data_IF_758026086297
#
_entry.id   IF_758026086297
#
_cell.length_a   1.000
_cell.length_b   1.000
_cell.length_c   1.000
_cell.angle_alpha   90.00
_cell.angle_beta   90.00
_cell.angle_gamma   90.00
#
_symmetry.space_group_name_H-M   'P 1'
#
loop_
_entity.id
_entity.type
_entity.pdbx_description
1 polymer ?
#
# COMPACT_ATOMS: atom_id res chain seq x y z
N UNK A 1 39.70 -65.01 -16.08
CA UNK A 1 38.03 -64.80 -16.16
C UNK A 1 37.79 -63.87 -14.82
N UNK A 2 37.24 -62.73 -15.11
CA UNK A 2 37.12 -61.61 -13.97
C UNK A 2 35.73 -61.44 -14.14
N UNK A 3 35.06 -61.44 -13.12
CA UNK A 3 33.47 -60.91 -13.29
C UNK A 3 33.25 -59.37 -12.81
N UNK A 4 32.87 -58.63 -13.27
CA UNK A 4 32.67 -57.29 -13.21
C UNK A 4 31.18 -57.54 -12.74
N UNK A 5 30.64 -56.86 -11.36
CA UNK A 5 29.76 -56.85 -10.84
C UNK A 5 29.46 -54.99 -10.90
N UNK A 6 29.03 -55.14 -11.86
CA UNK A 6 27.62 -53.99 -11.39
C UNK A 6 26.56 -53.80 -10.61
N UNK A 7 27.02 -52.69 -9.60
CA UNK A 7 26.23 -52.44 -8.30
C UNK A 7 24.97 -51.15 -8.88
N UNK A 8 23.54 -51.62 -9.23
CA UNK A 8 22.52 -50.45 -9.29
C UNK A 8 22.92 -49.06 -8.67
N UNK A 9 22.80 -48.15 -9.10
CA UNK A 9 22.80 -46.93 -8.01
C UNK A 9 21.37 -46.60 -7.85
N UNK A 10 20.90 -46.99 -6.38
CA UNK A 10 19.75 -46.38 -5.79
C UNK A 10 19.83 -45.20 -5.46
N UNK A 11 19.02 -44.69 -6.04
CA UNK A 11 18.23 -43.63 -6.32
C UNK A 11 17.97 -42.83 -5.35
N UNK A 12 17.96 -41.72 -4.24
CA UNK A 12 17.61 -41.87 -3.13
C UNK A 12 16.43 -41.19 -2.80
N UNK A 13 15.45 -41.83 -2.57
CA UNK A 13 13.70 -41.72 -2.40
C UNK A 13 13.48 -39.68 -1.92
N UNK A 14 14.50 -39.37 -1.10
CA UNK A 14 14.80 -38.00 -0.43
C UNK A 14 14.69 -36.94 -1.86
N UNK A 15 15.70 -37.40 -2.84
CA UNK A 15 15.91 -36.20 -3.81
C UNK A 15 14.46 -36.17 -4.92
N UNK A 16 13.71 -36.88 -4.86
CA UNK A 16 12.10 -37.37 -5.75
C UNK A 16 11.51 -36.60 -5.32
N UNK A 17 11.26 -36.50 -3.47
CA UNK A 17 10.24 -35.74 -2.78
C UNK A 17 10.79 -34.23 -2.64
N UNK A 18 12.05 -33.74 -2.98
CA UNK A 18 12.92 -32.64 -2.66
C UNK A 18 12.20 -31.68 -4.13
N UNK A 19 12.10 -32.31 -5.19
CA UNK A 19 11.64 -31.71 -6.52
C UNK A 19 10.69 -31.59 -6.89
N UNK A 20 9.64 -32.76 -6.06
CA UNK A 20 8.03 -32.40 -6.38
C UNK A 20 7.58 -31.24 -4.96
N UNK A 21 8.30 -31.09 -4.22
CA UNK A 21 8.05 -29.94 -3.36
C UNK A 21 8.36 -28.48 -3.42
N UNK A 22 9.37 -28.53 -4.43
CA UNK A 22 10.05 -27.19 -5.10
C UNK A 22 9.33 -26.95 -6.17
N UNK A 23 8.32 -28.14 -6.92
CA UNK A 23 7.97 -27.84 -8.37
C UNK A 23 6.47 -27.55 -7.58
N UNK A 24 5.90 -27.99 -6.94
CA UNK A 24 4.46 -27.43 -6.18
C UNK A 24 4.76 -26.47 -5.89
N UNK A 25 5.70 -25.70 -5.32
CA UNK A 25 5.60 -24.48 -4.39
C UNK A 25 5.56 -23.29 -5.30
N UNK A 26 6.24 -23.74 -6.84
CA UNK A 26 6.50 -22.62 -7.80
C UNK A 26 5.47 -22.34 -8.32
N UNK A 27 4.42 -24.02 -8.65
CA UNK A 27 2.99 -23.95 -9.48
C UNK A 27 1.96 -23.33 -8.77
N UNK A 28 2.43 -23.02 -7.30
CA UNK A 28 1.28 -22.93 -5.92
C UNK A 28 1.36 -20.91 -6.44
N UNK A 29 2.54 -20.41 -6.42
CA UNK A 29 2.99 -19.10 -6.80
C UNK A 29 2.50 -18.33 -8.02
N UNK A 30 2.99 -19.80 -8.93
CA UNK A 30 2.06 -18.69 -10.52
C UNK A 30 1.02 -18.85 -10.20
N UNK A 31 0.02 -19.56 -9.95
CA UNK A 31 -1.26 -19.44 -9.91
C UNK A 31 -2.08 -18.72 -8.83
N UNK A 32 -0.96 -18.15 -8.06
CA UNK A 32 -1.72 -16.93 -6.85
C UNK A 32 -1.20 -15.53 -7.24
N UNK A 33 -0.09 -15.33 -8.57
CA UNK A 33 0.59 -14.37 -9.42
C UNK A 33 -0.86 -13.99 -10.15
N UNK A 34 -0.94 -15.20 -11.22
CA UNK A 34 -2.31 -15.27 -12.63
C UNK A 34 -3.05 -14.91 -11.86
N UNK A 35 -3.59 -15.41 -10.62
CA UNK A 35 -5.24 -14.82 -9.53
C UNK A 35 -5.12 -13.62 -9.64
N UNK A 36 -4.07 -12.81 -8.98
CA UNK A 36 -3.94 -11.43 -8.48
C UNK A 36 -4.30 -10.80 -10.48
N UNK A 37 -3.06 -10.68 -11.17
CA UNK A 37 -2.86 -10.31 -12.22
C UNK A 37 -4.64 -10.40 -13.19
N UNK A 38 -5.10 -11.44 -12.97
CA UNK A 38 -6.58 -12.05 -13.50
C UNK A 38 -7.66 -10.73 -12.69
N UNK A 39 -7.51 -10.44 -11.50
CA UNK A 39 -8.21 -9.87 -10.28
C UNK A 39 -8.15 -8.22 -10.83
N UNK A 40 -7.12 -7.92 -10.83
CA UNK A 40 -6.88 -6.27 -11.37
C UNK A 40 -7.23 -6.03 -13.03
N UNK A 41 -7.20 -6.92 -13.68
CA UNK A 41 -7.50 -6.65 -14.88
C UNK A 41 -9.31 -6.95 -15.06
N UNK A 42 -9.79 -7.44 -14.39
CA UNK A 42 -11.34 -7.04 -13.96
C UNK A 42 -11.62 -5.84 -13.42
N UNK A 43 -11.40 -5.32 -12.26
CA UNK A 43 -11.59 -4.22 -11.50
C UNK A 43 -11.49 -3.35 -12.52
N UNK A 44 -10.15 -3.16 -13.24
CA UNK A 44 -9.34 -2.08 -14.07
C UNK A 44 -10.57 -1.79 -15.17
N UNK A 45 -11.52 -2.72 -15.77
CA UNK A 45 -12.65 -2.80 -16.84
C UNK A 45 -14.19 -2.35 -15.98
N UNK A 46 -13.99 -2.20 -14.74
CA UNK A 46 -15.40 -1.43 -14.06
C UNK A 46 -15.67 -0.02 -14.54
N UNK A 47 -16.90 0.52 -14.72
CA UNK A 47 -17.03 1.94 -14.85
C UNK A 47 -16.74 2.60 -13.70
N UNK A 48 -16.43 3.67 -14.02
CA UNK A 48 -15.90 4.99 -13.40
C UNK A 48 -17.26 5.22 -11.88
N UNK A 49 -16.59 5.38 -10.88
CA UNK A 49 -17.46 5.88 -9.54
C UNK A 49 -16.85 5.04 -8.24
N UNK A 50 -17.51 5.20 -7.16
CA UNK A 50 -17.11 4.90 -5.86
C UNK A 50 -16.84 3.58 -5.74
N UNK A 51 -17.94 2.50 -6.02
CA UNK A 51 -17.57 1.37 -6.40
C UNK A 51 -16.23 0.22 -6.98
N UNK A 52 -16.13 1.15 -8.06
CA UNK A 52 -14.66 1.27 -9.06
C UNK A 52 -13.33 1.04 -7.71
N UNK A 53 -13.37 2.36 -6.97
CA UNK A 53 -12.51 2.76 -5.90
C UNK A 53 -12.22 2.08 -4.52
N UNK A 54 -13.54 1.50 -4.53
CA UNK A 54 -13.85 0.71 -3.01
C UNK A 54 -13.21 -0.90 -3.73
N UNK A 55 -13.61 -1.17 -4.55
CA UNK A 55 -13.11 -2.68 -5.19
C UNK A 55 -11.66 -2.77 -5.35
N UNK A 56 -11.39 -1.49 -5.63
CA UNK A 56 -9.55 -1.59 -5.88
C UNK A 56 -8.77 -1.47 -5.09
N UNK A 57 -9.59 -0.34 -3.71
CA UNK A 57 -8.90 -0.15 -2.52
C UNK A 57 -9.06 -1.65 -1.94
N UNK A 58 -9.92 -2.58 -1.33
CA UNK A 58 -9.97 -3.53 -1.20
C UNK A 58 -8.95 -4.53 -1.56
N UNK A 59 -8.85 -4.49 -3.10
CA UNK A 59 -7.59 -5.23 -3.40
C UNK A 59 -6.75 -5.31 -3.21
N UNK A 60 -6.00 -3.94 -3.32
CA UNK A 60 -4.78 -3.83 -3.11
C UNK A 60 -4.33 -3.84 -1.75
N UNK A 61 -5.32 -3.32 -0.40
CA UNK A 61 -4.99 -4.17 0.64
C UNK A 61 -5.00 -5.03 1.10
N UNK A 62 -5.61 -6.20 0.49
CA UNK A 62 -5.21 -7.76 0.15
C UNK A 62 -3.54 -8.00 -0.19
N UNK A 63 -3.25 -7.36 -1.45
CA UNK A 63 -2.26 -7.43 -1.76
C UNK A 63 -1.69 -7.39 -1.39
N UNK A 64 -1.45 -5.94 -0.50
CA UNK A 64 -0.59 -5.15 0.81
C UNK A 64 0.18 -6.18 1.49
N UNK A 65 -1.38 -6.99 2.37
CA UNK A 65 -1.33 -7.32 3.80
C UNK A 65 -0.45 -8.74 3.11
N UNK A 66 -0.49 -9.30 2.05
CA UNK A 66 0.16 -10.75 1.57
C UNK A 66 1.31 -10.78 0.69
N UNK A 67 1.58 -9.56 0.23
CA UNK A 67 2.75 -9.34 -0.49
C UNK A 67 3.69 -8.24 -0.59
N UNK A 68 3.66 -7.60 1.11
CA UNK A 68 4.25 -6.70 1.51
C UNK A 68 5.98 -6.54 0.17
N UNK A 69 5.94 -5.25 -0.39
CA UNK A 69 7.15 -4.58 -1.28
C UNK A 69 7.02 -5.16 -2.56
N UNK A 70 5.65 -6.17 -3.11
CA UNK A 70 5.47 -5.93 -4.74
C UNK A 70 4.15 -4.95 -5.31
N UNK A 71 4.23 -3.63 -4.83
CA UNK A 71 3.70 -3.02 -4.59
C UNK A 71 3.89 -2.14 -6.06
N UNK A 72 3.47 -1.46 -7.10
CA UNK A 72 3.86 -0.31 -7.22
C UNK A 72 3.84 1.08 -6.79
N UNK A 73 4.73 1.97 -7.04
CA UNK A 73 4.50 3.24 -6.51
C UNK A 73 3.09 3.89 -6.35
N UNK A 74 2.33 3.56 -8.07
CA UNK A 74 1.21 4.17 -7.94
C UNK A 74 0.51 3.48 -7.28
N UNK A 75 0.01 2.08 -7.07
CA UNK A 75 -0.42 1.57 -6.43
C UNK A 75 -0.61 1.76 -4.82
N UNK A 76 0.58 1.93 -4.48
CA UNK A 76 0.96 2.31 -2.87
C UNK A 76 0.43 3.36 -2.59
N UNK A 77 0.80 4.44 -4.03
CA UNK A 77 0.27 6.19 -3.55
C UNK A 77 -1.29 6.39 -3.57
N UNK A 78 -2.47 5.71 -4.44
CA UNK A 78 -3.55 5.26 -4.77
C UNK A 78 -4.14 5.28 -2.90
N UNK A 79 -3.26 3.43 -2.91
CA UNK A 79 -3.98 3.25 -1.41
C UNK A 79 -3.49 3.96 -0.01
N UNK A 80 -2.24 4.69 -0.09
CA UNK A 80 -1.83 5.39 1.08
C UNK A 80 -3.17 6.79 0.90
N UNK A 81 -3.39 7.13 -0.05
CA UNK A 81 -4.28 8.60 -0.38
C UNK A 81 -5.51 8.31 0.26
N UNK A 82 -6.50 7.03 -0.43
CA UNK A 82 -7.33 6.86 0.36
C UNK A 82 -7.27 6.27 1.55
N UNK A 83 -6.47 5.94 2.11
CA UNK A 83 -6.32 5.77 3.77
C UNK A 83 -5.91 6.87 4.56
N UNK A 84 -5.54 8.05 3.99
CA UNK A 84 -5.19 9.26 4.34
C UNK A 84 -6.79 9.74 4.77
N UNK A 85 -7.90 10.02 3.32
CA UNK A 85 -8.38 10.81 3.43
C UNK A 85 -9.31 10.01 4.41
N UNK A 86 -9.73 8.99 4.38
CA UNK A 86 -10.69 8.09 5.59
C UNK A 86 -10.03 8.36 6.80
N UNK A 87 -9.26 7.93 7.47
CA UNK A 87 -8.75 8.49 8.92
C UNK A 87 -8.64 9.68 9.50
N UNK A 88 -8.45 10.91 8.04
CA UNK A 88 -8.40 12.28 8.37
C UNK A 88 -10.26 12.86 8.86
N UNK A 89 -10.94 12.65 7.54
CA UNK A 89 -12.16 12.01 8.14
C UNK A 89 -12.77 11.85 9.25
N UNK A 90 -12.16 10.76 9.69
CA UNK A 90 -12.82 10.10 10.60
C UNK A 90 -12.24 10.79 12.47
N UNK A 91 -11.15 11.07 12.03
CA UNK A 91 -10.46 11.43 13.29
C UNK A 91 -9.50 12.71 13.42
N UNK A 92 -8.80 13.18 12.02
CA UNK A 92 -8.28 14.02 12.11
C UNK A 92 -6.56 13.30 11.97
N UNK A 93 -6.26 14.69 11.75
CA UNK A 93 -4.36 14.18 11.31
C UNK A 93 -3.82 13.24 12.61
N UNK A 94 -4.17 13.29 14.01
CA UNK A 94 -4.07 12.94 15.19
C UNK A 94 -4.46 11.20 14.99
N UNK A 95 -5.64 10.80 14.39
CA UNK A 95 -5.95 9.46 14.22
C UNK A 95 -4.88 9.19 12.75
N UNK A 96 -4.54 9.54 11.83
CA UNK A 96 -4.22 9.37 10.88
C UNK A 96 -2.56 9.09 10.78
N UNK A 97 -2.14 10.02 12.09
CA UNK A 97 -0.41 9.40 12.37
C UNK A 97 -0.44 8.44 13.51
N UNK A 98 -1.60 8.38 14.11
CA UNK A 98 -1.91 7.20 15.37
C UNK A 98 -1.71 6.03 14.91
N UNK A 99 -2.38 5.42 13.17
CA UNK A 99 -3.04 4.34 12.85
C UNK A 99 -2.02 3.69 12.18
N UNK A 100 -2.01 2.96 11.40
CA UNK A 100 -0.50 2.45 10.61
C UNK A 100 -0.93 3.10 9.02
N UNK A 101 -1.83 3.58 8.62
CA UNK A 101 -1.70 4.97 7.72
C UNK A 101 -0.94 5.48 7.74
N UNK A 102 -0.36 6.00 8.65
CA UNK A 102 0.59 6.99 9.09
C UNK A 102 2.16 6.42 8.69
N UNK A 103 2.23 4.93 8.79
CA UNK A 103 3.94 4.38 8.06
C UNK A 103 3.56 5.19 6.68
N UNK A 104 2.92 5.17 5.73
CA UNK A 104 2.64 5.59 4.53
C UNK A 104 2.73 6.97 4.23
N UNK A 105 3.10 8.31 5.40
CA UNK A 105 2.74 9.13 4.98
C UNK A 105 3.38 10.16 3.69
N UNK A 106 4.79 9.72 3.22
CA UNK A 106 5.44 9.79 2.45
C UNK A 106 4.67 9.27 1.23
N UNK A 107 4.12 8.32 1.14
CA UNK A 107 3.77 7.61 0.14
C UNK A 107 2.10 8.15 -0.07
N UNK A 108 1.10 8.94 0.21
CA UNK A 108 -0.05 9.66 0.44
C UNK A 108 0.69 11.11 0.04
N UNK A 109 2.09 11.53 0.69
CA UNK A 109 1.96 12.99 0.22
C UNK A 109 3.02 12.94 -1.88
N UNK A 110 3.31 11.81 -2.30
CA UNK A 110 4.03 11.45 -3.40
C UNK A 110 2.43 11.42 -4.06
N UNK A 111 1.69 10.27 -3.56
CA UNK A 111 0.10 10.13 -4.42
C UNK A 111 -0.70 10.96 -4.37
N UNK A 112 -0.77 12.24 -3.28
CA UNK A 112 -2.11 13.44 -3.91
C UNK A 112 -1.18 14.31 -4.73
N UNK A 113 0.43 15.06 -5.12
CA UNK A 113 1.13 15.38 -5.82
C UNK A 113 0.85 14.68 -7.12
N UNK A 114 1.31 13.20 -7.38
CA UNK A 114 0.64 12.39 -8.43
C UNK A 114 -0.64 12.56 -9.06
N UNK A 115 -1.47 12.79 -8.27
CA UNK A 115 -2.66 13.02 -8.72
C UNK A 115 -3.36 14.56 -9.29
N UNK A 116 -2.02 15.20 -9.05
CA UNK A 116 -2.26 17.21 -8.87
C UNK A 116 -3.39 17.36 -7.84
N UNK A 117 -3.17 16.94 -6.65
CA UNK A 117 -4.26 17.48 -5.41
C UNK A 117 -3.20 18.16 -4.98
N UNK A 118 -3.20 19.57 -5.54
CA UNK A 118 -2.38 20.48 -4.45
C UNK A 118 -2.10 20.39 -3.09
N UNK A 119 -3.34 21.00 -2.82
CA UNK A 119 -4.50 21.98 -2.10
C UNK A 119 -4.02 20.83 -0.81
N UNK A 120 -4.75 19.58 -1.30
CA UNK A 120 -4.37 17.96 -0.34
C UNK A 120 -3.33 17.90 0.69
N UNK A 121 -2.47 18.09 -0.62
CA UNK A 121 -0.82 17.55 -0.65
C UNK A 121 -0.09 18.75 0.18
N UNK A 122 -0.43 19.94 0.05
CA UNK A 122 0.19 20.98 1.39
C UNK A 122 -0.18 21.00 2.39
N UNK A 123 -1.92 20.50 2.80
CA UNK A 123 -2.49 20.47 4.04
C UNK A 123 -1.46 19.60 4.61
N UNK A 124 -1.16 17.93 3.88
CA UNK A 124 -0.59 17.47 4.76
C UNK A 124 0.50 17.37 4.85
N UNK A 125 1.83 18.26 3.95
CA UNK A 125 3.03 18.41 4.28
C UNK A 125 3.09 19.58 5.37
N UNK A 126 2.15 20.40 5.84
CA UNK A 126 2.39 21.30 7.10
C UNK A 126 2.17 20.33 8.36
N UNK A 127 1.22 19.51 8.13
CA UNK A 127 0.72 18.39 8.91
C UNK A 127 1.62 17.52 9.57
N UNK A 128 2.72 16.67 8.21
CA UNK A 128 4.05 16.31 8.69
C UNK A 128 4.98 17.42 9.26
N UNK A 129 5.16 18.63 9.02
CA UNK A 129 6.16 19.51 9.65
C UNK A 129 5.67 19.55 10.90
N UNK A 130 5.12 19.23 11.49
CA UNK A 130 4.98 18.80 13.08
C UNK A 130 5.60 18.49 13.67
N UNK A 131 6.08 16.82 12.98
CA UNK A 131 6.97 16.31 13.56
C UNK A 131 8.47 16.88 13.79
N UNK A 132 8.87 16.31 14.76
CA UNK A 132 10.58 17.04 15.41
C UNK A 132 11.28 16.59 13.81
N UNK A 133 12.15 17.48 13.51
CA UNK A 133 12.95 17.35 12.19
C UNK A 133 11.87 17.35 10.41
N UNK A 134 10.56 17.65 10.57
CA UNK A 134 10.42 17.60 9.67
C UNK A 134 9.70 16.00 9.21
N UNK A 135 10.21 14.68 10.27
CA UNK A 135 10.23 13.40 9.71
C UNK A 135 9.32 13.00 10.39
N UNK A 136 8.43 12.29 9.47
CA UNK A 136 7.17 11.26 10.29
C UNK A 136 8.02 10.20 10.26
N UNK A 137 8.13 9.53 11.44
CA UNK A 137 8.63 8.24 11.30
C UNK A 137 7.72 6.91 11.03
N UNK A 138 7.88 6.45 10.04
CA UNK A 138 7.59 5.27 9.63
C UNK A 138 7.03 4.23 10.06
N UNK A 139 8.04 3.55 11.49
CA UNK A 139 7.30 2.68 12.36
C UNK A 139 6.60 3.08 13.24
N UNK A 140 4.95 2.77 13.13
CA UNK A 140 3.90 2.87 13.53
C UNK A 140 3.85 2.72 15.57
N UNK A 141 5.13 2.52 16.28
CA UNK A 141 5.59 2.63 17.76
C UNK A 141 6.23 3.15 18.11
N UNK A 142 7.14 3.95 17.15
CA UNK A 142 7.86 4.88 16.85
C UNK A 142 7.33 6.01 16.79
N UNK A 143 6.39 6.13 15.91
CA UNK A 143 5.29 7.35 15.78
C UNK A 143 5.05 7.49 16.97
N UNK A 144 4.07 6.68 17.43
CA UNK A 144 2.70 7.03 18.82
C UNK A 144 4.10 7.70 19.93
N UNK A 145 5.46 7.22 20.23
CA UNK A 145 6.26 6.88 20.88
C UNK A 145 6.74 8.84 20.97
N UNK A 146 7.10 9.12 19.13
CA UNK A 146 6.91 11.03 19.56
C UNK A 146 5.85 11.38 19.52
N UNK A 147 4.69 11.06 18.84
CA UNK A 147 3.28 11.66 19.06
C UNK A 147 3.31 12.10 20.84
N UNK A 148 3.35 11.14 21.41
CA UNK A 148 3.29 11.16 22.79
C UNK A 148 4.22 12.83 23.60
N UNK A 149 5.09 12.71 22.80
CA UNK A 149 5.94 13.85 23.67
C UNK A 149 5.65 15.26 22.77
N UNK A 150 4.78 15.22 22.10
CA UNK A 150 4.67 16.36 20.97
C UNK A 150 4.11 17.24 22.09
N UNK A 151 4.14 18.73 22.09
CA UNK A 151 3.04 19.60 23.14
C UNK A 151 1.87 20.22 22.52
N UNK A 152 1.24 20.38 23.26
CA UNK A 152 -0.62 20.40 22.95
C UNK A 152 -0.64 21.26 21.81
N UNK A 153 0.31 22.35 21.34
CA UNK A 153 0.46 23.08 20.53
C UNK A 153 0.51 22.75 18.94
N UNK A 154 0.38 21.26 18.74
CA UNK A 154 1.17 20.38 17.83
C UNK A 154 -0.59 20.05 17.42
N UNK A 155 -0.76 19.47 18.64
CA UNK A 155 -2.54 18.72 18.16
C UNK A 155 -3.20 19.99 18.29
N UNK A 156 -3.29 21.46 18.91
CA UNK A 156 -3.98 22.32 17.84
C UNK A 156 -3.89 22.72 16.51
N UNK A 157 -2.26 22.88 16.44
CA UNK A 157 -1.90 22.90 14.80
C UNK A 157 -2.81 22.21 14.07
N UNK A 158 -2.75 20.39 14.24
CA UNK A 158 -3.64 19.67 13.36
C UNK A 158 -4.67 19.76 13.38
N UNK A 159 -5.83 20.22 14.50
CA UNK A 159 -6.93 20.56 14.87
C UNK A 159 -7.61 21.67 13.58
N UNK A 160 -6.87 22.56 13.51
CA UNK A 160 -6.80 23.70 12.53
C UNK A 160 -6.80 22.96 10.83
N UNK A 161 -5.54 22.43 10.88
CA UNK A 161 -5.71 21.37 9.32
C UNK A 161 -6.44 20.37 9.34
N UNK A 162 -6.78 19.62 10.07
CA UNK A 162 -8.94 18.81 9.92
C UNK A 162 -9.68 20.03 9.23
N UNK A 163 -9.64 21.05 9.68
CA UNK A 163 -10.65 22.12 9.37
C UNK A 163 -10.43 22.72 7.72
N UNK A 164 -9.01 22.57 7.74
CA UNK A 164 -8.61 22.81 6.34
C UNK A 164 -9.06 22.07 5.20
N UNK A 165 -8.61 20.70 5.69
CA UNK A 165 -9.17 19.15 4.67
C UNK A 165 -10.34 19.32 4.45
N UNK A 166 -11.10 19.39 5.28
CA UNK A 166 -12.86 19.40 5.55
C UNK A 166 -13.28 20.32 4.81
N UNK A 167 -12.77 21.64 4.53
CA UNK A 167 -12.95 22.51 3.67
C UNK A 167 -12.32 22.42 2.48
N UNK A 168 -11.12 21.73 2.25
CA UNK A 168 -10.71 21.74 1.05
C UNK A 168 -11.56 20.60 0.05
N UNK A 169 -11.74 21.43 -1.42
CA UNK A 169 -12.84 20.84 -2.29
C UNK A 169 -12.62 20.11 -3.32
N UNK A 170 -11.06 19.49 -3.28
CA UNK A 170 -10.40 18.93 -4.29
C UNK A 170 -11.35 17.13 -4.76
N UNK A 171 -11.55 17.30 -5.71
CA UNK A 171 -12.65 15.80 -5.99
C UNK A 171 -11.86 15.03 -5.89
N UNK A 172 -10.77 14.08 -4.72
CA UNK A 172 -9.79 13.21 -4.56
C UNK A 172 -10.53 12.07 -5.69
N UNK A 173 -11.55 11.50 -5.53
CA UNK A 173 -12.01 10.41 -6.44
C UNK A 173 -12.11 10.75 -7.69
N UNK A 174 -12.30 11.83 -8.45
CA UNK A 174 -12.13 12.01 -9.67
C UNK A 174 -10.75 11.93 -10.20
N UNK A 175 -9.78 12.80 -9.24
CA UNK A 175 -8.30 12.74 -9.72
C UNK A 175 -7.89 11.06 -9.30
N UNK A 176 -8.28 10.88 -8.67
CA UNK A 176 -7.40 9.30 -8.70
C UNK A 176 -7.98 8.31 -9.69
N UNK A 177 -9.72 8.23 -9.69
CA UNK A 177 -9.96 7.89 -11.25
C UNK A 177 -9.14 8.04 -12.13
N UNK A 178 -8.96 9.13 -12.67
CA UNK A 178 -8.16 9.24 -13.72
C UNK A 178 -6.55 9.47 -13.49
N UNK A 179 -6.13 9.39 -12.76
CA UNK A 179 -4.90 8.78 -12.66
C UNK A 179 -4.76 7.07 -12.59
N UNK A 180 -5.91 6.05 -12.45
CA UNK A 180 -5.40 5.11 -12.44
C UNK A 180 -5.83 4.77 -14.40
N UNK A 181 -6.86 5.60 -14.21
CA UNK A 181 -6.57 5.48 -15.87
C UNK A 181 -5.86 5.25 -17.30
N UNK A 182 -4.90 6.74 -16.59
CA UNK A 182 -3.59 7.08 -17.20
C UNK A 182 -2.66 6.00 -16.52
N UNK A 183 -2.20 5.40 -16.00
CA UNK A 183 -1.30 4.77 -15.35
C UNK A 183 -1.76 3.13 -15.24
N UNK A 184 -2.61 2.47 -15.76
CA UNK A 184 -3.73 1.43 -16.11
C UNK A 184 -2.70 -0.01 -15.76
N UNK A 185 -1.33 0.31 -16.63
CA UNK A 185 0.15 -0.42 -16.75
C UNK A 185 0.73 -0.80 -15.42
N UNK A 186 0.46 0.42 -14.87
CA UNK A 186 1.21 0.68 -13.07
C UNK A 186 0.55 -0.35 -12.57
N UNK A 187 -0.89 -0.73 -12.43
CA UNK A 187 -1.78 -1.42 -11.65
C UNK A 187 -1.98 -3.02 -12.15
N UNK A 188 -1.03 -3.88 -11.39
CA UNK A 188 -1.13 -5.31 -11.44
C UNK A 188 -1.58 -6.27 -10.70
#
# INVERSE_FOLDING_TARGET
MSTWFLTPLRASSAGLIRIGVLSLGLILGLFAVWKTVRGMEKILKMPDGPEFLDTLQHFLSDKHNTRAGEMSQCELGFLSVRELAEEVNNGGFDQYFFNSAGNYASDALWGLRAIGAEKTAFILERAMAQFPGETVPELRHERQAVMDALPESVQEAWEALDQEFYHTQEPLDSLLTSFIRANQREFR
#
